data_IF_808720924921
#
_entry.id   IF_808720924921
#
_cell.length_a   1.000
_cell.length_b   1.000
_cell.length_c   1.000
_cell.angle_alpha   90.00
_cell.angle_beta   90.00
_cell.angle_gamma   90.00
#
_symmetry.space_group_name_H-M   'P 1'
#
loop_
_entity.id
_entity.type
_entity.pdbx_description
1 polymer ?
#
# COMPACT_ATOMS: atom_id res chain seq x y z
N UNK A 1 27.60 0.12 9.02
CA UNK A 1 28.12 1.32 8.49
C UNK A 1 27.76 2.29 9.64
N UNK A 2 29.01 3.38 10.21
CA UNK A 2 28.59 3.90 11.23
C UNK A 2 28.40 5.53 10.74
N UNK A 3 26.93 6.26 11.18
CA UNK A 3 27.13 7.13 11.09
C UNK A 3 27.63 8.25 12.43
N UNK A 4 28.33 9.25 12.74
CA UNK A 4 28.57 9.79 13.53
C UNK A 4 27.72 11.06 13.44
N UNK A 5 26.53 11.34 14.61
CA UNK A 5 26.00 12.80 14.94
C UNK A 5 26.67 13.71 15.35
N UNK A 6 26.44 14.89 15.33
CA UNK A 6 27.24 16.26 15.72
C UNK A 6 27.38 16.11 17.77
N UNK A 7 27.18 14.85 18.04
CA UNK A 7 27.39 14.79 19.81
C UNK A 7 28.25 13.96 20.09
N UNK A 8 28.58 13.50 19.20
CA UNK A 8 30.21 12.53 19.27
C UNK A 8 29.45 11.23 20.27
N UNK A 9 28.47 10.62 19.88
CA UNK A 9 27.43 9.74 20.82
C UNK A 9 27.65 8.22 19.23
N UNK A 10 28.00 7.07 19.80
CA UNK A 10 28.31 5.80 19.00
C UNK A 10 27.02 5.11 19.26
N UNK A 11 25.83 5.41 18.06
CA UNK A 11 24.76 4.17 18.24
C UNK A 11 25.11 3.05 17.41
N UNK A 12 24.99 2.27 18.56
CA UNK A 12 25.66 0.32 18.30
C UNK A 12 24.10 -0.03 17.73
N UNK A 13 23.93 -0.07 16.39
CA UNK A 13 22.79 -0.78 15.52
C UNK A 13 22.76 -2.47 16.10
N UNK A 14 23.22 -3.01 16.73
CA UNK A 14 23.43 -4.26 17.14
C UNK A 14 22.77 -4.75 17.70
N UNK A 15 22.44 -4.04 18.74
CA UNK A 15 21.58 -4.80 20.29
C UNK A 15 20.44 -4.77 20.07
N UNK A 16 19.93 -5.14 19.31
CA UNK A 16 18.31 -5.74 19.18
C UNK A 16 17.94 -7.12 20.38
N UNK A 17 17.68 -7.03 21.42
CA UNK A 17 17.52 -7.81 22.29
C UNK A 17 16.56 -8.79 21.91
N UNK A 18 16.86 -10.04 21.96
CA UNK A 18 15.85 -11.51 21.60
C UNK A 18 14.72 -11.57 21.85
N UNK A 19 13.60 -10.22 22.86
CA UNK A 19 12.52 -10.44 23.32
C UNK A 19 11.56 -10.31 22.38
N UNK A 20 11.09 -9.66 21.21
CA UNK A 20 10.98 -9.47 20.57
C UNK A 20 10.05 -10.36 19.23
N UNK A 21 10.80 -11.41 19.41
CA UNK A 21 10.33 -12.53 18.00
C UNK A 21 9.54 -13.35 18.83
N UNK A 22 8.17 -12.70 18.89
CA UNK A 22 6.80 -14.01 18.97
C UNK A 22 6.70 -13.67 17.48
N UNK A 23 7.04 -15.01 17.01
CA UNK A 23 6.38 -15.45 15.67
C UNK A 23 4.65 -15.65 16.07
N UNK A 24 3.92 -14.36 15.12
CA UNK A 24 2.60 -14.60 14.70
C UNK A 24 1.52 -16.47 14.94
N UNK A 25 1.19 -17.18 15.68
CA UNK A 25 0.68 -18.00 15.41
C UNK A 25 -0.60 -18.45 14.03
N UNK A 26 -0.40 -17.35 13.69
CA UNK A 26 -1.70 -17.02 12.62
C UNK A 26 -1.34 -16.03 11.32
N UNK A 27 -1.48 -16.40 10.23
CA UNK A 27 -0.80 -15.74 9.05
C UNK A 27 -1.66 -14.33 9.25
N UNK A 28 -0.67 -13.20 9.05
CA UNK A 28 -1.17 -11.92 9.40
C UNK A 28 -2.20 -11.47 7.51
N UNK A 29 -3.24 -11.16 8.28
CA UNK A 29 -4.25 -10.73 6.88
C UNK A 29 -3.38 -10.24 5.93
N UNK A 30 -3.66 -10.53 4.78
CA UNK A 30 -3.04 -9.34 3.74
C UNK A 30 -4.23 -8.13 3.23
N UNK A 31 -3.83 -7.22 3.40
CA UNK A 31 -4.94 -6.06 2.75
C UNK A 31 -4.09 -5.58 0.99
N UNK A 32 -4.72 -5.32 0.26
CA UNK A 32 -4.35 -4.63 -1.39
C UNK A 32 -5.11 -3.36 -1.22
N UNK A 33 -4.46 -2.22 -1.24
CA UNK A 33 -5.24 -0.81 -1.23
C UNK A 33 -4.69 -0.40 -2.32
N UNK A 34 -5.52 0.02 -3.59
CA UNK A 34 -5.37 0.63 -4.81
C UNK A 34 -5.75 2.18 -4.71
N UNK A 35 -5.14 3.02 -4.65
CA UNK A 35 -5.05 4.63 -4.63
C UNK A 35 -3.99 5.75 -4.92
N UNK A 36 -4.14 7.05 -4.65
CA UNK A 36 -3.07 7.84 -5.32
C UNK A 36 -2.36 7.79 -3.65
N UNK A 37 -0.83 8.44 -3.96
CA UNK A 37 0.27 8.79 -2.52
C UNK A 37 0.11 10.31 -2.21
N UNK A 38 -0.36 10.45 -1.10
CA UNK A 38 -0.10 11.32 -0.47
C UNK A 38 1.03 11.45 0.31
N UNK A 39 1.94 12.06 -0.20
CA UNK A 39 3.27 12.65 0.45
C UNK A 39 3.58 13.39 1.99
N UNK A 40 2.52 13.86 2.20
CA UNK A 40 2.01 14.21 3.62
C UNK A 40 1.89 13.08 4.72
N UNK A 41 0.93 11.97 4.33
CA UNK A 41 1.02 10.98 4.63
C UNK A 41 -0.48 10.76 5.20
N UNK A 42 -1.23 11.95 5.41
CA UNK A 42 -2.84 12.46 5.69
C UNK A 42 -4.06 11.59 5.05
N UNK A 43 -3.65 11.10 3.66
CA UNK A 43 -4.66 10.69 2.91
C UNK A 43 -3.95 9.37 2.64
N UNK A 44 -4.50 9.16 1.32
CA UNK A 44 -3.99 7.92 -0.07
C UNK A 44 -3.44 6.85 0.23
N UNK A 45 -3.00 6.03 -0.39
CA UNK A 45 -2.30 4.57 0.24
C UNK A 45 -1.23 5.15 1.42
N UNK A 46 -0.60 6.01 1.51
CA UNK A 46 0.04 6.33 3.34
C UNK A 46 -0.98 6.16 4.07
N UNK A 47 -2.21 6.58 4.24
CA UNK A 47 -3.37 6.51 5.29
C UNK A 47 -3.70 5.18 5.65
N UNK A 48 -3.72 4.93 3.99
CA UNK A 48 -4.03 3.20 4.05
C UNK A 48 -3.52 2.31 4.62
N UNK A 49 -2.18 2.41 4.36
CA UNK A 49 -1.15 1.40 4.89
C UNK A 49 -1.01 1.47 6.50
N UNK A 50 -0.90 2.84 6.98
CA UNK A 50 -1.10 3.10 8.31
C UNK A 50 -2.18 2.37 8.97
N UNK A 51 -3.24 2.80 8.27
CA UNK A 51 -4.75 1.86 8.90
C UNK A 51 -4.85 0.56 8.82
N UNK A 52 -4.36 -0.04 7.92
CA UNK A 52 -3.99 -1.72 7.85
C UNK A 52 -2.96 -2.46 8.98
N UNK A 53 -2.17 -1.31 8.83
CA UNK A 53 -0.72 -1.96 9.93
C UNK A 53 -1.73 -1.79 11.36
N UNK A 54 -2.26 -1.10 11.74
CA UNK A 54 -2.38 -0.48 13.32
C UNK A 54 -3.86 -1.76 13.36
N UNK A 55 -4.43 -2.19 12.28
CA UNK A 55 -5.08 -3.54 12.78
C UNK A 55 -4.87 -4.65 12.41
N UNK A 56 -2.87 -4.63 12.67
CA UNK A 56 -2.67 -5.70 12.57
C UNK A 56 -2.47 -6.77 11.09
N UNK A 57 -2.89 -6.05 10.53
CA UNK A 57 -2.98 -6.48 8.67
C UNK A 57 -1.66 -6.23 7.78
N UNK A 58 -1.02 -6.70 6.80
CA UNK A 58 -0.20 -6.39 6.36
C UNK A 58 -0.76 -5.69 4.49
N UNK A 59 -0.11 -4.65 4.27
CA UNK A 59 -0.47 -3.96 3.19
C UNK A 59 0.39 -3.78 1.95
N UNK A 60 -0.31 -4.58 1.09
CA UNK A 60 -0.10 -4.82 -0.37
C UNK A 60 -0.52 -3.27 -0.99
N UNK A 61 0.39 -2.56 -2.07
CA UNK A 61 0.08 -1.29 -2.39
C UNK A 61 0.36 -1.34 -4.07
N UNK A 62 -0.71 -0.76 -4.67
CA UNK A 62 -1.02 -0.28 -6.12
C UNK A 62 -0.64 1.33 -6.24
N UNK A 63 0.19 2.22 -6.27
CA UNK A 63 -0.19 3.61 -6.72
C UNK A 63 -0.37 4.01 -8.21
N UNK A 64 -1.96 4.31 -8.07
CA UNK A 64 -2.23 4.62 -9.22
C UNK A 64 -2.10 6.43 -9.83
N UNK A 65 -1.92 7.13 -8.72
CA UNK A 65 -1.41 8.54 -9.27
C UNK A 65 -0.50 9.04 -8.17
N UNK A 66 0.44 9.91 -8.50
CA UNK A 66 1.73 10.35 -7.94
C UNK A 66 1.29 12.08 -7.37
N UNK A 67 0.82 12.66 -6.02
CA UNK A 67 0.48 13.77 -5.84
C UNK A 67 1.76 14.54 -5.76
N UNK A 68 1.37 15.91 -5.74
CA UNK A 68 1.64 17.38 -4.93
C UNK A 68 1.17 17.58 -4.01
N UNK A 69 0.90 17.35 -2.57
CA UNK A 69 0.06 17.50 -1.96
C UNK A 69 0.30 18.10 -0.52
N UNK A 70 -0.35 18.69 -0.05
CA UNK A 70 0.04 18.69 1.78
C UNK A 70 -1.71 18.96 2.36
N UNK A 71 -1.52 19.01 3.76
CA UNK A 71 -2.81 19.12 4.42
C UNK A 71 -3.65 20.47 3.85
N UNK A 72 -2.75 21.19 2.86
CA UNK A 72 -3.43 22.74 2.69
C UNK A 72 -3.61 22.37 1.59
N UNK A 73 -3.56 21.12 0.27
CA UNK A 73 -4.60 21.12 -0.66
C UNK A 73 -3.41 20.65 -2.11
N UNK A 74 -3.70 20.35 -3.23
CA UNK A 74 -3.22 19.68 -3.99
C UNK A 74 -2.90 20.65 -4.96
N UNK A 75 -1.32 20.76 -5.30
CA UNK A 75 -0.93 21.23 -6.33
C UNK A 75 -0.26 20.70 -7.66
N UNK A 76 -0.59 19.35 -7.88
CA UNK A 76 -0.04 19.17 -9.12
C UNK A 76 -0.46 17.34 -8.58
N UNK A 77 -0.35 16.30 -10.39
CA UNK A 77 -0.55 15.11 -9.88
C UNK A 77 0.02 14.43 -11.22
N UNK A 78 0.45 13.45 -10.96
CA UNK A 78 0.87 12.40 -12.13
C UNK A 78 0.21 11.09 -12.18
N UNK A 79 -0.46 10.58 -12.88
CA UNK A 79 -0.92 9.38 -12.98
C UNK A 79 0.12 8.52 -13.49
N UNK A 80 0.71 7.24 -13.08
CA UNK A 80 0.97 6.19 -13.01
C UNK A 80 0.64 5.63 -14.29
N UNK A 81 1.92 5.48 -14.87
CA UNK A 81 0.88 4.57 -16.75
C UNK A 81 0.51 3.55 -16.41
N UNK A 82 -0.63 3.29 -17.29
CA UNK A 82 -1.24 2.35 -17.75
C UNK A 82 -1.04 0.44 -17.71
N UNK A 83 0.35 0.42 -18.11
CA UNK A 83 1.28 -0.24 -17.79
C UNK A 83 1.97 -0.82 -16.76
N UNK A 84 2.32 0.24 -16.27
CA UNK A 84 2.87 -0.27 -14.63
C UNK A 84 1.97 -0.27 -14.05
N UNK A 85 0.61 0.45 -13.39
CA UNK A 85 -0.59 -0.27 -12.49
C UNK A 85 -0.35 -1.58 -12.79
N UNK A 86 -1.10 -2.33 -14.32
CA UNK A 86 -1.54 -3.51 -14.86
C UNK A 86 0.00 -4.68 -14.23
N UNK A 87 1.29 -4.31 -14.83
CA UNK A 87 2.35 -4.95 -14.23
C UNK A 87 2.29 -5.33 -12.36
N UNK A 88 1.83 -3.51 -11.90
CA UNK A 88 1.85 -3.89 -10.53
C UNK A 88 1.57 -5.21 -9.83
N UNK A 89 -0.10 -5.07 -10.35
CA UNK A 89 -1.11 -5.96 -9.89
C UNK A 89 -0.25 -6.86 -10.67
N UNK A 90 0.08 -7.26 -11.51
CA UNK A 90 0.39 -8.87 -12.05
C UNK A 90 1.28 -9.45 -11.43
N UNK A 91 2.11 -8.70 -10.75
CA UNK A 91 3.38 -9.08 -9.81
C UNK A 91 2.70 -9.00 -8.84
N UNK A 92 2.10 -8.32 -7.77
CA UNK A 92 1.45 -9.12 -7.03
C UNK A 92 0.56 -10.21 -6.45
N UNK A 93 0.23 -10.75 -7.63
CA UNK A 93 -1.05 -11.68 -7.65
C UNK A 93 0.05 -12.79 -8.69
N UNK A 94 1.50 -12.67 -9.29
CA UNK A 94 2.27 -14.07 -8.99
C UNK A 94 3.31 -14.39 -7.82
N UNK A 95 3.43 -13.09 -6.73
CA UNK A 95 3.76 -13.34 -5.73
C UNK A 95 3.10 -13.84 -4.78
N UNK A 96 1.50 -14.55 -5.17
CA UNK A 96 0.63 -15.29 -4.37
C UNK A 96 0.01 -14.88 -3.08
N UNK A 97 0.24 -13.44 -2.82
CA UNK A 97 -0.49 -13.15 -2.01
C UNK A 97 -1.86 -13.13 -1.44
N UNK A 98 -2.19 -13.37 -0.41
CA UNK A 98 -3.31 -14.02 -0.06
C UNK A 98 -3.59 -13.05 0.52
N UNK A 99 -4.79 -12.05 -0.54
CA UNK A 99 -5.53 -10.83 -0.18
C UNK A 99 -6.78 -11.41 0.62
N UNK A 100 -7.03 -10.93 1.63
CA UNK A 100 -8.40 -11.02 2.53
C UNK A 100 -9.23 -9.70 2.13
N UNK A 101 -9.06 -8.56 1.62
CA UNK A 101 -9.63 -7.53 1.53
C UNK A 101 -9.17 -6.52 0.01
N UNK A 102 -9.62 -5.79 -0.51
CA UNK A 102 -9.11 -4.79 -1.56
C UNK A 102 -10.13 -3.48 -1.59
N UNK A 103 -9.16 -2.65 -0.80
CA UNK A 103 -9.26 -1.24 -0.75
C UNK A 103 -9.23 -0.16 -1.78
N UNK A 104 -10.30 0.52 -1.89
CA UNK A 104 -10.06 1.12 -3.32
C UNK A 104 -10.11 2.43 -3.17
N UNK A 105 -9.07 3.63 -3.50
CA UNK A 105 -9.12 5.15 -3.57
C UNK A 105 -9.06 5.30 -4.38
N UNK A 106 -8.46 6.61 -4.73
CA UNK A 106 -8.60 7.41 -6.25
C UNK A 106 -8.15 6.79 -7.21
N UNK A 107 -8.53 6.66 -8.11
CA UNK A 107 -8.46 5.75 -9.55
C UNK A 107 -8.22 6.98 -10.43
N UNK A 108 -7.43 7.09 -11.67
CA UNK A 108 -7.52 7.83 -12.74
C UNK A 108 -8.49 7.11 -13.81
N UNK A 109 -8.99 7.65 -14.95
CA UNK A 109 -9.67 7.24 -15.90
C UNK A 109 -8.11 6.39 -16.56
N UNK A 110 -7.37 6.90 -16.54
CA UNK A 110 -6.37 6.25 -17.76
C UNK A 110 -6.30 4.60 -17.18
N UNK A 111 -6.13 4.52 -15.59
CA UNK A 111 -5.88 3.15 -14.75
C UNK A 111 -7.51 2.35 -14.38
N UNK A 112 -8.36 3.01 -14.65
CA UNK A 112 -9.93 1.98 -14.36
C UNK A 112 -9.97 0.29 -15.34
N UNK A 113 -9.00 0.64 -16.10
CA UNK A 113 -9.44 -0.95 -16.87
C UNK A 113 -8.16 -1.52 -16.11
N UNK A 114 -7.54 -1.29 -16.10
CA UNK A 114 -6.77 -2.03 -15.42
C UNK A 114 -6.94 -2.76 -13.97
N UNK A 115 -7.73 -1.81 -12.96
CA UNK A 115 -8.16 -2.48 -11.78
C UNK A 115 -9.29 -3.20 -12.28
N UNK A 116 -10.37 -3.05 -13.43
CA UNK A 116 -11.31 -3.73 -13.38
C UNK A 116 -10.49 -5.25 -13.91
N UNK A 117 -10.14 -5.62 -14.83
CA UNK A 117 -9.46 -6.68 -15.49
C UNK A 117 -9.00 -7.56 -14.44
N UNK A 118 -8.26 -7.03 -13.55
CA UNK A 118 -7.51 -7.11 -11.94
C UNK A 118 -8.70 -8.08 -11.30
N UNK A 119 -9.67 -7.17 -10.81
CA UNK A 119 -10.56 -7.58 -9.90
C UNK A 119 -11.47 -8.71 -10.62
N UNK A 120 -11.48 -8.76 -12.20
CA UNK A 120 -12.61 -9.91 -12.83
C UNK A 120 -11.44 -11.27 -12.53
N UNK A 121 -10.00 -11.17 -12.72
CA UNK A 121 -9.56 -12.12 -12.62
C UNK A 121 -9.35 -12.76 -11.47
N UNK A 122 -9.48 -12.08 -10.31
CA UNK A 122 -9.53 -12.42 -9.11
C UNK A 122 -11.10 -12.85 -8.01
N UNK A 123 -12.15 -12.64 -9.36
CA UNK A 123 -13.37 -13.18 -9.18
C UNK A 123 -13.77 -14.51 -8.51
N UNK A 124 -12.80 -15.22 -9.19
CA UNK A 124 -12.51 -16.96 -9.41
C UNK A 124 -11.99 -17.03 -7.78
N UNK A 125 -11.27 -16.35 -6.86
CA UNK A 125 -10.50 -16.36 -5.94
C UNK A 125 -11.33 -16.01 -4.54
N UNK A 126 -12.94 -15.52 -4.71
CA UNK A 126 -14.21 -15.04 -4.04
C UNK A 126 -13.59 -13.82 -3.16
N UNK A 127 -12.12 -13.00 -3.69
CA UNK A 127 -11.81 -11.48 -3.13
C UNK A 127 -12.73 -10.60 -3.05
N UNK A 128 -14.39 -10.83 -4.21
CA UNK A 128 -14.96 -9.73 -4.68
C UNK A 128 -15.76 -9.59 -2.98
N UNK A 129 -15.69 -10.61 -2.41
CA UNK A 129 -16.56 -10.52 -0.92
C UNK A 129 -16.26 -9.05 -0.17
N UNK A 130 -14.87 -8.86 0.08
CA UNK A 130 -13.80 -7.67 0.62
C UNK A 130 -13.52 -7.15 -0.37
N UNK A 131 -14.36 -6.33 -0.99
CA UNK A 131 -14.18 -5.16 -1.70
C UNK A 131 -14.64 -3.96 -1.44
N UNK A 132 -13.90 -3.09 -0.65
CA UNK A 132 -14.35 -1.25 -0.34
C UNK A 132 -13.91 -0.67 -1.27
N UNK A 133 -14.48 -0.14 -2.02
CA UNK A 133 -14.83 1.25 -2.73
C UNK A 133 -15.11 2.36 -2.43
N UNK A 134 -14.07 3.56 -2.17
CA UNK A 134 -13.99 5.01 -1.43
C UNK A 134 -13.95 5.68 -2.56
N UNK A 135 -15.23 6.47 -2.72
CA UNK A 135 -15.68 7.40 -3.61
C UNK A 135 -14.48 8.48 -3.94
N UNK A 136 -13.38 8.70 -4.36
CA UNK A 136 -12.84 10.04 -4.07
C UNK A 136 -12.80 10.48 -5.82
N UNK A 137 -13.81 12.12 -5.90
CA UNK A 137 -13.62 12.14 -6.85
C UNK A 137 -12.59 13.29 -7.48
#
# INVERSE_FOLDING_TARGET
MTIQNTSDQTIDLTKTTKADLVSPSTPIPCVLTIAGSDCSGGAGIEADQKTITVHGCYAATCTTVLTVQSSKGLFGSKDTPFNTVSGILKCLVADKLDFKAIKIGVVPESNVQAVLDFLKDEENRHLLKNVVLDPVF
#
